data_IF_887598785729
#
_entry.id   IF_887598785729
#
_cell.length_a   1.000
_cell.length_b   1.000
_cell.length_c   1.000
_cell.angle_alpha   90.00
_cell.angle_beta   90.00
_cell.angle_gamma   90.00
#
_symmetry.space_group_name_H-M   'P 1'
#
loop_
_entity.id
_entity.type
_entity.pdbx_description
1 polymer ?
#
# COMPACT_ATOMS: atom_id res chain seq x y z
N UNK A 1 -37.33 -34.59 30.96
CA UNK A 1 -37.33 -33.92 29.95
C UNK A 1 -36.90 -32.51 29.69
N UNK A 2 -38.03 -31.74 30.07
CA UNK A 2 -38.27 -30.13 29.57
C UNK A 2 -37.50 -29.39 30.30
N UNK A 3 -36.42 -30.03 31.44
CA UNK A 3 -35.50 -29.22 32.39
C UNK A 3 -34.12 -29.35 32.42
N UNK A 4 -34.18 -30.32 31.58
CA UNK A 4 -32.48 -30.63 30.61
C UNK A 4 -32.36 -30.01 29.52
N UNK A 5 -33.83 -29.82 28.94
CA UNK A 5 -33.36 -29.10 27.36
C UNK A 5 -33.40 -27.30 27.82
N UNK A 6 -34.14 -27.07 28.83
CA UNK A 6 -33.36 -25.50 29.14
C UNK A 6 -32.34 -25.37 29.83
N UNK A 7 -31.55 -26.08 30.74
CA UNK A 7 -30.32 -26.38 31.32
C UNK A 7 -29.47 -26.13 29.73
N UNK A 8 -29.40 -27.45 29.27
CA UNK A 8 -28.09 -27.39 27.66
C UNK A 8 -28.81 -25.96 26.52
N UNK A 9 -29.60 -25.36 26.61
CA UNK A 9 -30.14 -23.81 25.77
C UNK A 9 -29.02 -22.72 26.54
N UNK A 10 -29.14 -22.67 27.83
CA UNK A 10 -28.45 -21.87 28.50
C UNK A 10 -27.18 -21.78 28.86
N UNK A 11 -26.84 -22.82 29.02
CA UNK A 11 -25.17 -23.10 28.83
C UNK A 11 -24.90 -22.84 27.34
N UNK A 12 -25.35 -23.30 26.02
CA UNK A 12 -25.42 -22.74 25.19
C UNK A 12 -25.13 -21.10 24.66
N UNK A 13 -26.10 -20.04 25.49
CA UNK A 13 -26.35 -19.17 25.82
C UNK A 13 -25.48 -17.86 25.95
N UNK A 14 -24.62 -19.33 27.16
CA UNK A 14 -23.46 -18.23 28.32
C UNK A 14 -22.34 -18.23 27.13
N UNK A 15 -22.26 -20.06 26.64
CA UNK A 15 -20.88 -20.18 25.59
C UNK A 15 -20.77 -19.18 24.52
N UNK A 16 -21.65 -19.17 23.71
CA UNK A 16 -21.97 -18.08 22.37
C UNK A 16 -21.63 -16.60 22.68
N UNK A 17 -22.52 -16.13 24.13
CA UNK A 17 -22.19 -14.55 24.87
C UNK A 17 -20.52 -14.39 25.02
N UNK A 18 -20.42 -15.54 25.48
CA UNK A 18 -18.32 -15.77 25.83
C UNK A 18 -17.97 -15.24 24.58
N UNK A 19 -17.79 -15.82 23.64
CA UNK A 19 -17.10 -15.98 22.26
C UNK A 19 -17.53 -14.79 21.51
N UNK A 20 -18.79 -14.38 21.83
CA UNK A 20 -19.27 -12.81 21.26
C UNK A 20 -18.45 -11.71 22.04
N UNK A 21 -18.33 -11.75 23.11
CA UNK A 21 -17.90 -11.12 23.95
C UNK A 21 -16.32 -10.70 23.98
N UNK A 22 -15.50 -11.90 23.61
CA UNK A 22 -14.01 -12.17 23.53
C UNK A 22 -13.55 -11.64 21.90
N UNK A 23 -14.42 -12.12 21.16
CA UNK A 23 -14.30 -11.39 19.31
C UNK A 23 -14.38 -10.08 19.29
N UNK A 24 -15.33 -9.45 20.00
CA UNK A 24 -15.40 -8.18 19.98
C UNK A 24 -14.32 -7.25 21.04
N UNK A 25 -14.05 -8.20 22.24
CA UNK A 25 -12.23 -7.21 22.64
C UNK A 25 -11.32 -7.68 21.83
N UNK A 26 -11.26 -8.48 21.51
CA UNK A 26 -9.72 -8.80 20.08
C UNK A 26 -10.14 -8.13 19.28
N UNK A 27 -11.43 -7.44 18.39
CA UNK A 27 -10.88 -6.97 17.82
C UNK A 27 -11.05 -5.23 18.25
N UNK A 28 -11.31 -4.98 19.00
CA UNK A 28 -10.98 -3.68 19.79
C UNK A 28 -9.58 -3.55 19.65
N UNK A 29 -9.30 -3.87 20.63
CA UNK A 29 -7.50 -4.33 21.22
C UNK A 29 -6.86 -4.25 19.57
N UNK A 30 -7.24 -4.84 18.64
CA UNK A 30 -6.30 -4.24 17.41
C UNK A 30 -6.52 -3.36 16.65
N UNK A 31 -7.64 -3.06 16.63
CA UNK A 31 -8.21 -1.39 15.97
C UNK A 31 -7.39 -0.40 16.93
N UNK A 32 -7.31 -0.57 18.01
CA UNK A 32 -6.56 0.14 19.05
C UNK A 32 -5.16 0.25 18.79
N UNK A 33 -4.50 -0.86 18.21
CA UNK A 33 -2.63 -1.24 18.53
C UNK A 33 -2.79 -0.30 16.85
N UNK A 34 -3.67 -0.60 15.80
CA UNK A 34 -3.67 0.29 14.41
C UNK A 34 -3.96 1.35 14.44
N UNK A 35 -4.52 1.99 15.09
CA UNK A 35 -4.58 3.63 15.26
C UNK A 35 -3.80 4.36 15.91
N UNK A 36 -2.82 3.72 16.70
CA UNK A 36 -1.97 4.50 17.85
C UNK A 36 -0.43 4.30 17.16
N UNK A 37 -0.51 3.07 16.16
CA UNK A 37 0.96 3.04 15.20
C UNK A 37 1.44 4.37 14.87
N UNK A 38 2.64 4.76 14.63
CA UNK A 38 3.21 5.94 14.22
C UNK A 38 4.09 5.63 13.12
N UNK A 39 4.06 4.94 12.66
CA UNK A 39 4.88 4.59 11.41
C UNK A 39 4.24 4.52 10.10
N UNK A 40 3.03 4.24 10.30
CA UNK A 40 2.23 4.30 9.05
C UNK A 40 0.56 5.14 9.91
N UNK A 41 0.26 5.30 8.54
CA UNK A 41 -1.10 6.45 8.81
C UNK A 41 -1.98 5.23 9.00
N UNK A 42 -3.48 5.84 9.92
CA UNK A 42 -4.53 4.93 9.75
C UNK A 42 -5.99 5.89 9.54
N UNK A 43 -6.78 5.10 9.02
CA UNK A 43 -7.84 5.88 8.94
C UNK A 43 -9.12 5.36 8.65
N UNK A 44 -10.14 5.57 9.56
CA UNK A 44 -11.87 5.20 9.20
C UNK A 44 -12.30 5.68 8.47
N UNK A 45 -13.05 5.00 7.59
CA UNK A 45 -13.55 5.44 6.44
C UNK A 45 -15.16 5.44 6.93
N UNK A 46 -15.34 6.93 6.52
CA UNK A 46 -16.51 7.28 7.13
C UNK A 46 -17.95 6.57 6.90
N UNK A 47 -18.14 6.26 5.55
CA UNK A 47 -19.12 5.38 5.36
C UNK A 47 -19.21 3.78 5.55
N UNK A 48 -18.48 3.51 5.71
CA UNK A 48 -18.27 1.95 5.77
C UNK A 48 -17.53 1.60 6.78
N UNK A 49 -17.00 2.04 7.88
CA UNK A 49 -16.42 2.32 9.43
C UNK A 49 -15.12 1.46 8.85
N UNK A 50 -15.10 1.10 7.88
CA UNK A 50 -13.41 -0.04 7.71
C UNK A 50 -12.17 0.99 8.25
N UNK A 51 -11.42 0.39 8.75
CA UNK A 51 -9.94 0.83 8.49
C UNK A 51 -9.53 0.48 7.34
N UNK A 52 -8.67 1.74 7.19
CA UNK A 52 -7.56 1.26 5.58
C UNK A 52 -6.68 2.40 6.57
N UNK A 53 -4.97 1.68 6.29
CA UNK A 53 -3.91 2.01 6.26
C UNK A 53 -2.97 2.32 4.94
N UNK A 54 -2.07 3.38 5.75
CA UNK A 54 -1.23 3.61 4.81
C UNK A 54 0.07 4.33 4.66
N UNK A 55 1.56 4.67 4.05
CA UNK A 55 2.71 4.68 4.36
C UNK A 55 2.47 6.06 4.29
N UNK A 56 3.25 7.17 4.98
CA UNK A 56 3.49 8.43 4.18
C UNK A 56 4.26 7.73 2.90
N UNK A 57 4.06 9.50 1.82
CA UNK A 57 5.34 9.28 0.68
C UNK A 57 6.56 9.21 1.23
N UNK A 58 6.96 7.88 0.00
CA UNK A 58 8.64 8.25 -0.25
C UNK A 58 8.79 8.99 -1.52
N UNK A 59 9.92 9.66 -1.08
CA UNK A 59 10.17 10.72 -2.71
C UNK A 59 11.92 10.13 -2.88
N UNK A 60 11.37 9.73 -4.21
CA UNK A 60 12.83 9.17 -5.36
C UNK A 60 13.33 9.85 -5.41
N UNK A 61 14.73 10.24 -5.21
CA UNK A 61 15.85 11.29 -5.05
C UNK A 61 16.28 11.06 -6.80
N UNK A 62 16.29 11.93 -7.67
CA UNK A 62 17.31 12.37 -8.69
C UNK A 62 16.74 13.42 -9.06
N UNK A 63 17.48 14.26 -9.50
CA UNK A 63 17.97 15.64 -9.85
C UNK A 63 17.15 15.60 -11.30
N UNK A 64 15.87 16.64 -10.55
CA UNK A 64 15.03 17.74 -11.38
C UNK A 64 13.31 16.70 -11.44
N UNK A 65 13.74 15.71 -11.48
CA UNK A 65 12.11 14.90 -11.48
C UNK A 65 11.93 14.21 -10.50
N UNK A 66 10.54 14.64 -9.82
CA UNK A 66 10.03 14.65 -8.35
C UNK A 66 9.46 13.02 -8.51
N UNK A 67 9.76 11.73 -8.51
CA UNK A 67 9.08 10.81 -8.11
C UNK A 67 8.52 10.80 -6.46
N UNK A 68 7.44 10.42 -6.06
CA UNK A 68 7.02 9.95 -5.00
C UNK A 68 5.99 8.70 -5.08
N UNK A 69 6.55 7.65 -4.11
CA UNK A 69 5.39 6.53 -3.87
C UNK A 69 5.07 6.43 -2.56
N UNK A 70 3.48 5.99 -2.45
CA UNK A 70 3.13 5.22 -1.02
C UNK A 70 2.22 3.59 -1.28
N UNK A 71 2.32 3.61 -0.14
CA UNK A 71 1.17 1.95 -0.04
C UNK A 71 0.48 2.29 0.52
N UNK A 72 -0.82 1.93 0.10
CA UNK A 72 -2.47 1.80 0.69
C UNK A 72 -2.83 0.43 0.72
N UNK A 73 -3.00 0.14 1.87
CA UNK A 73 -4.42 -1.16 2.11
C UNK A 73 -5.67 -0.92 2.31
N UNK A 74 -6.55 -0.92 1.28
CA UNK A 74 -7.73 -0.92 2.19
C UNK A 74 -8.44 -2.43 2.48
N UNK A 75 -9.06 -2.03 3.57
CA UNK A 75 -9.81 -3.52 4.02
C UNK A 75 -10.76 -4.22 3.44
N UNK A 76 -10.53 -5.16 3.39
CA UNK A 76 -11.20 -6.42 2.11
C UNK A 76 -10.84 -5.65 0.99
N UNK A 77 -9.63 -4.86 0.64
CA UNK A 77 -9.40 -5.05 -1.17
C UNK A 77 -7.46 -5.42 -1.19
N UNK A 78 -7.14 -5.58 -2.25
CA UNK A 78 -5.67 -5.86 -2.30
C UNK A 78 -4.94 -4.76 -2.06
N UNK A 79 -3.68 -4.66 -1.45
CA UNK A 79 -2.70 -3.69 -1.14
C UNK A 79 -2.73 -3.01 -2.55
N UNK A 80 -2.41 -1.91 -3.09
CA UNK A 80 -1.90 -1.04 -3.84
C UNK A 80 -0.57 -0.04 -3.52
N UNK A 81 -0.09 0.06 -4.88
CA UNK A 81 1.18 1.21 -4.86
C UNK A 81 0.67 2.36 -5.57
N UNK A 82 0.40 3.85 -4.69
CA UNK A 82 0.08 5.39 -5.28
C UNK A 82 1.82 5.84 -5.71
N UNK A 83 1.99 6.04 -6.96
CA UNK A 83 3.01 6.39 -7.74
C UNK A 83 2.87 8.07 -8.09
N UNK A 84 3.26 8.65 -7.57
CA UNK A 84 3.52 10.22 -8.44
C UNK A 84 4.89 10.61 -9.27
N UNK A 85 4.74 11.01 -10.42
CA UNK A 85 6.13 11.65 -10.83
C UNK A 85 5.78 12.61 -11.92
N UNK A 86 6.79 13.60 -11.97
CA UNK A 86 6.92 14.93 -12.51
C UNK A 86 7.55 14.92 -14.10
N UNK A 87 7.13 14.93 -15.27
CA UNK A 87 7.81 15.26 -16.25
C UNK A 87 7.44 16.01 -16.88
N UNK A 88 8.44 17.00 -17.46
CA UNK A 88 8.38 18.21 -18.69
C UNK A 88 7.60 17.30 -20.33
N UNK A 89 7.52 16.46 -20.33
CA UNK A 89 6.87 15.60 -21.41
C UNK A 89 5.96 15.13 -21.42
N UNK A 90 4.96 14.95 -21.77
CA UNK A 90 3.75 13.47 -21.53
C UNK A 90 3.75 12.62 -21.88
N UNK A 91 4.03 11.80 -21.01
CA UNK A 91 3.67 10.12 -21.10
C UNK A 91 2.88 9.26 -20.51
N UNK A 92 2.67 8.26 -21.36
CA UNK A 92 1.58 7.40 -21.17
C UNK A 92 1.91 6.21 -20.33
N UNK A 93 1.15 5.80 -19.70
CA UNK A 93 1.28 4.08 -18.51
C UNK A 93 0.21 3.32 -19.15
N UNK A 94 0.21 2.38 -19.14
CA UNK A 94 -0.96 1.46 -19.49
C UNK A 94 -0.67 -0.07 -18.78
N UNK A 95 -1.55 -1.25 -18.68
CA UNK A 95 -1.14 -2.39 -17.91
C UNK A 95 -0.44 -3.06 -18.27
N UNK A 96 0.28 -2.58 -19.57
CA UNK A 96 1.73 -3.27 -20.24
C UNK A 96 2.99 -3.07 -19.45
N UNK A 97 2.96 -1.50 -19.02
CA UNK A 97 3.83 -0.70 -18.60
C UNK A 97 4.67 -1.31 -16.77
N UNK A 98 4.84 -1.89 -16.57
CA UNK A 98 4.78 -2.24 -15.09
C UNK A 98 5.95 -0.79 -14.36
N UNK A 99 6.12 -1.00 -12.68
CA UNK A 99 6.93 -0.36 -12.36
C UNK A 99 7.45 -1.61 -11.67
N UNK A 100 9.23 -1.72 -11.65
CA UNK A 100 9.96 -2.50 -11.13
C UNK A 100 10.48 -2.45 -9.93
N UNK A 101 10.83 -2.64 -8.68
CA UNK A 101 11.69 -2.51 -7.45
C UNK A 101 12.97 -3.52 -7.09
N UNK A 102 14.16 -3.62 -7.50
CA UNK A 102 15.00 -3.90 -6.99
C UNK A 102 15.68 -4.16 -5.81
N UNK A 103 15.89 -5.30 -5.19
CA UNK A 103 16.24 -5.30 -4.11
C UNK A 103 17.90 -5.43 -3.59
N UNK A 104 18.38 -5.68 -2.27
CA UNK A 104 19.32 -6.05 -1.86
C UNK A 104 19.60 -7.53 -2.24
N UNK A 105 19.16 -7.74 -2.10
CA UNK A 105 19.06 -9.19 -1.82
C UNK A 105 18.58 -9.81 -3.19
N UNK A 106 18.70 -9.08 -3.98
CA UNK A 106 18.61 -9.68 -5.58
C UNK A 106 17.39 -9.88 -6.10
N UNK A 107 15.76 -10.09 -4.85
CA UNK A 107 14.81 -10.15 -5.33
C UNK A 107 14.15 -9.20 -6.28
N UNK A 108 12.99 -9.41 -6.76
CA UNK A 108 12.38 -8.48 -7.99
C UNK A 108 11.22 -8.23 -7.36
N UNK A 109 9.92 -6.93 -7.42
CA UNK A 109 8.80 -7.06 -7.66
C UNK A 109 8.30 -6.14 -8.21
N UNK A 110 7.22 -6.62 -9.61
CA UNK A 110 7.06 -6.29 -10.54
C UNK A 110 5.45 -5.86 -10.21
N UNK A 111 4.87 -4.83 -10.31
CA UNK A 111 3.30 -4.28 -10.12
C UNK A 111 3.25 -3.58 -11.05
N UNK A 112 1.78 -4.11 -11.76
CA UNK A 112 1.06 -3.21 -13.05
C UNK A 112 -0.15 -2.83 -12.79
N UNK A 113 0.12 -1.55 -13.55
CA UNK A 113 -1.45 -0.56 -13.43
C UNK A 113 -2.67 -0.90 -13.46
N UNK A 114 -3.29 -0.30 -12.90
CA UNK A 114 -4.78 -1.01 -12.27
C UNK A 114 -5.94 0.10 -13.08
N UNK A 115 -5.82 1.67 -13.56
CA UNK A 115 -6.60 2.91 -13.80
C UNK A 115 -5.33 3.74 -14.96
N UNK A 116 -6.41 4.06 -15.67
CA UNK A 116 -6.05 5.16 -16.50
C UNK A 116 -4.87 6.15 -15.98
N UNK A 117 -4.09 6.39 -16.77
CA UNK A 117 -3.28 7.59 -16.02
C UNK A 117 -4.02 8.63 -16.15
N UNK A 118 -3.71 9.73 -14.80
CA UNK A 118 -4.65 11.28 -14.76
C UNK A 118 -3.01 11.85 -14.90
N UNK A 119 -3.22 13.13 -15.93
CA UNK A 119 -2.33 13.98 -16.07
C UNK A 119 -3.19 15.62 -15.76
N UNK A 120 -1.88 16.07 -14.73
CA UNK A 120 -2.34 17.44 -14.01
C UNK A 120 -1.52 18.06 -14.65
N UNK A 121 -1.66 19.36 -15.83
CA UNK A 121 -0.78 20.13 -16.71
C UNK A 121 -0.75 21.01 -15.64
N UNK A 122 0.75 22.02 -15.15
CA UNK A 122 0.83 23.28 -14.74
C UNK A 122 1.91 23.94 -15.64
N UNK A 123 1.85 25.03 -15.43
CA UNK A 123 2.96 26.09 -15.53
C UNK A 123 3.70 26.18 -13.84
N UNK A 124 5.13 26.02 -14.61
CA UNK A 124 6.07 26.69 -13.89
C UNK A 124 7.15 27.88 -14.22
N UNK A 125 6.95 28.77 -14.46
CA UNK A 125 7.46 29.71 -15.08
C UNK A 125 6.93 29.82 -16.47
N UNK A 126 8.09 29.64 -17.58
CA UNK A 126 7.66 29.31 -18.97
C UNK A 126 7.41 27.62 -19.12
N UNK A 127 7.68 26.89 -18.29
CA UNK A 127 7.76 25.30 -18.59
C UNK A 127 7.02 24.84 -18.41
N UNK A 128 5.58 24.02 -19.13
CA UNK A 128 5.11 23.07 -18.96
C UNK A 128 5.39 21.62 -18.16
N UNK A 129 4.72 21.04 -17.24
CA UNK A 129 4.80 20.07 -16.76
C UNK A 129 3.62 19.36 -16.34
N UNK A 130 3.91 18.24 -16.53
CA UNK A 130 2.78 16.98 -16.04
C UNK A 130 3.18 16.33 -14.92
N UNK A 131 1.78 16.34 -13.78
CA UNK A 131 2.40 15.33 -12.39
C UNK A 131 1.10 14.21 -13.52
N UNK A 132 1.68 13.32 -13.15
CA UNK A 132 1.43 11.27 -13.28
C UNK A 132 1.22 10.90 -12.62
N UNK A 133 -0.01 10.27 -12.04
CA UNK A 133 -0.84 9.83 -11.01
C UNK A 133 -1.04 8.11 -11.85
N UNK A 134 -0.24 7.54 -10.74
CA UNK A 134 -0.34 6.05 -11.46
C UNK A 134 -0.80 5.56 -9.92
N UNK A 135 -1.90 4.29 -10.21
CA UNK A 135 -1.99 3.28 -9.60
C UNK A 135 -1.83 1.70 -9.99
N UNK A 136 -0.90 1.23 -8.73
CA UNK A 136 -0.20 -0.39 -9.46
C UNK A 136 -1.16 -1.03 -8.08
N UNK A 137 -1.20 -2.35 -8.61
CA UNK A 137 -2.08 -3.28 -7.31
C UNK A 137 -0.86 -4.26 -6.95
N UNK A 138 -0.63 -5.06 -6.05
CA UNK A 138 -0.16 -6.30 -5.47
C UNK A 138 -0.94 -6.96 -5.82
N UNK A 139 -0.81 -8.56 -6.59
CA UNK A 139 -1.70 -9.63 -6.67
C UNK A 139 -2.17 -10.13 -5.49
N UNK A 140 -1.19 -10.25 -4.38
CA UNK A 140 -1.37 -10.60 -3.29
C UNK A 140 -1.05 -9.90 -2.25
N UNK A 141 -0.82 -9.75 -0.56
CA UNK A 141 -0.38 -8.77 0.27
C UNK A 141 1.24 -9.71 0.93
N UNK A 142 1.58 -10.88 0.45
CA UNK A 142 2.35 -11.75 0.11
C UNK A 142 3.61 -10.92 -0.57
N UNK A 143 3.20 -10.47 -1.91
CA UNK A 143 4.75 -9.83 -2.89
C UNK A 143 4.91 -8.30 -1.95
N UNK A 144 4.52 -8.21 -0.60
CA UNK A 144 4.82 -6.77 0.00
C UNK A 144 6.30 -7.23 0.72
N UNK A 145 6.20 -8.57 1.16
CA UNK A 145 7.21 -9.42 1.89
C UNK A 145 8.84 -8.81 1.39
N UNK A 146 8.83 -8.89 0.20
CA UNK A 146 9.94 -8.19 -0.21
C UNK A 146 10.52 -6.87 0.31
N UNK A 147 9.75 -5.30 0.12
CA UNK A 147 9.31 -4.54 0.78
C UNK A 147 10.22 -4.45 2.27
N UNK A 148 9.70 -5.44 3.02
CA UNK A 148 9.79 -5.36 4.95
C UNK A 148 10.98 -6.54 4.66
N UNK A 149 11.52 -7.12 3.58
CA UNK A 149 12.61 -7.77 4.09
C UNK A 149 14.28 -7.40 3.58
N UNK A 150 13.79 -6.32 2.45
CA UNK A 150 15.12 -6.07 1.80
C UNK A 150 15.07 -4.69 1.38
N UNK A 151 16.41 -3.94 1.41
CA UNK A 151 16.51 -2.65 0.88
C UNK A 151 16.04 -2.11 -0.64
N UNK A 152 15.38 -1.30 -0.73
CA UNK A 152 14.96 -1.49 -2.25
C UNK A 152 16.65 -0.67 -2.94
N UNK A 153 16.86 -1.31 -3.88
CA UNK A 153 18.17 -0.61 -4.72
C UNK A 153 18.05 -0.11 -5.89
N UNK A 154 17.15 -0.07 -6.39
CA UNK A 154 16.59 0.25 -7.98
C UNK A 154 14.84 0.23 -7.89
N UNK A 155 14.49 1.49 -8.41
CA UNK A 155 12.69 1.68 -9.38
C UNK A 155 13.29 1.52 -10.60
N UNK A 156 12.31 0.66 -11.25
CA UNK A 156 12.11 0.92 -12.75
C UNK A 156 10.76 1.41 -13.46
N UNK A 157 10.83 3.08 -13.43
CA UNK A 157 9.19 2.97 -13.88
C UNK A 157 9.65 3.23 -15.61
N UNK A 158 8.60 2.31 -15.89
CA UNK A 158 8.28 2.35 -17.51
C UNK A 158 7.16 3.03 -17.79
N UNK A 159 7.38 3.60 -19.21
CA UNK A 159 6.04 4.39 -19.95
C UNK A 159 6.26 4.38 -21.31
N UNK A 160 5.23 4.76 -21.95
CA UNK A 160 5.37 5.30 -23.26
C UNK A 160 5.55 6.90 -23.78
N UNK A 161 6.83 7.21 -24.39
CA UNK A 161 6.73 8.90 -24.79
C UNK A 161 5.30 9.32 -25.76
N UNK A 162 5.48 10.28 -26.15
CA UNK A 162 4.70 10.72 -27.33
C UNK A 162 4.94 10.09 -28.53
N UNK A 163 5.80 9.83 -29.04
CA UNK A 163 5.84 8.66 -30.37
C UNK A 163 5.73 7.67 -29.69
N UNK A 164 5.32 7.38 -28.95
CA UNK A 164 4.41 5.69 -28.47
C UNK A 164 5.48 4.91 -28.41
N UNK A 165 7.24 4.99 -28.04
CA UNK A 165 8.33 4.92 -27.63
C UNK A 165 8.03 4.21 -26.24
N UNK A 166 8.33 2.75 -25.82
CA UNK A 166 8.80 2.32 -24.53
C UNK A 166 9.88 3.02 -23.84
N UNK A 167 10.11 3.71 -23.44
CA UNK A 167 10.87 4.32 -22.48
C UNK A 167 11.10 3.71 -21.14
N UNK A 168 11.56 4.15 -19.88
CA UNK A 168 12.17 3.87 -18.60
C UNK A 168 12.86 4.81 -17.92
N UNK A 169 12.68 4.64 -17.08
CA UNK A 169 13.04 6.04 -15.56
C UNK A 169 13.88 4.66 -14.74
N UNK A 170 15.14 4.46 -14.56
CA UNK A 170 16.12 4.50 -13.73
C UNK A 170 16.35 5.36 -12.65
N UNK A 171 15.60 5.02 -11.14
CA UNK A 171 15.93 5.72 -9.97
C UNK A 171 16.91 4.83 -8.92
N UNK A 172 18.02 4.93 -9.02
CA UNK A 172 19.13 4.60 -8.39
C UNK A 172 19.16 5.04 -6.93
N UNK A 173 18.55 4.11 -5.70
CA UNK A 173 18.57 4.68 -4.43
C UNK A 173 19.77 4.57 -3.58
N UNK A 174 19.59 5.30 -2.50
CA UNK A 174 20.66 5.64 -1.75
C UNK A 174 20.31 4.55 -0.71
N UNK A 175 21.45 3.17 -0.46
CA UNK A 175 21.43 2.62 0.48
C UNK A 175 20.68 2.93 1.89
N UNK A 176 21.08 3.98 2.51
CA UNK A 176 21.31 4.76 4.41
C UNK A 176 19.71 5.08 3.93
N UNK A 177 18.61 5.84 2.52
CA UNK A 177 17.79 6.10 2.83
C UNK A 177 16.83 4.55 2.87
N UNK A 178 17.08 3.95 2.10
CA UNK A 178 16.13 2.44 1.82
C UNK A 178 15.92 1.78 2.89
N UNK A 179 17.15 1.48 3.69
CA UNK A 179 17.38 0.60 4.91
C UNK A 179 15.77 1.25 5.69
N UNK A 180 16.24 2.82 6.24
CA UNK A 180 15.25 3.35 7.06
C UNK A 180 13.97 3.61 6.49
N UNK A 181 13.00 2.83 5.25
CA UNK A 181 12.32 2.72 4.65
C UNK A 181 11.79 1.26 4.47
N UNK A 182 12.98 0.47 4.61
CA UNK A 182 12.84 -1.41 4.87
C UNK A 182 12.10 -1.09 6.41
N UNK A 183 12.77 -0.76 7.38
CA UNK A 183 12.04 -0.90 8.89
C UNK A 183 10.50 -0.46 9.07
N UNK A 184 10.07 0.72 8.06
CA UNK A 184 8.99 1.69 8.23
C UNK A 184 7.89 0.51 7.32
N UNK A 185 8.44 -0.12 6.25
CA UNK A 185 7.70 -1.20 5.48
C UNK A 185 7.62 -2.47 6.24
N UNK A 186 8.44 -2.91 7.34
CA UNK A 186 8.08 -4.15 7.89
C UNK A 186 6.93 -3.68 9.41
N UNK A 187 7.08 -2.58 9.29
CA UNK A 187 5.55 -2.20 10.47
C UNK A 187 4.40 -2.27 9.67
N UNK A 188 4.78 -1.62 8.69
CA UNK A 188 3.56 -1.52 7.29
C UNK A 188 3.04 -2.94 7.08
N UNK A 189 4.26 -3.75 7.08
CA UNK A 189 3.36 -5.35 6.86
C UNK A 189 2.86 -5.54 8.24
N UNK A 190 3.22 -5.85 9.46
CA UNK A 190 2.51 -6.15 10.44
C UNK A 190 0.81 -5.45 10.96
N UNK A 191 1.04 -4.05 9.93
CA UNK A 191 -0.29 -3.14 10.20
C UNK A 191 -1.47 -3.56 9.13
N UNK A 192 -0.69 -4.68 7.65
CA UNK A 192 -1.83 -5.58 7.14
C UNK A 192 -2.44 -6.59 7.06
N UNK A 193 -1.54 -7.33 8.26
CA UNK A 193 -1.65 -8.44 8.82
C UNK A 193 -2.75 -8.29 10.27
N UNK A 194 -2.66 -7.62 10.15
CA UNK A 194 -3.66 -7.16 11.40
C UNK A 194 -4.67 -6.42 10.99
N UNK A 195 -5.02 -5.92 9.64
CA UNK A 195 -5.99 -5.14 9.01
C UNK A 195 -6.92 -6.49 8.65
N UNK A 196 -5.92 -7.72 8.18
CA UNK A 196 -6.23 -8.70 7.31
C UNK A 196 -7.35 -9.39 8.41
N UNK A 197 -6.94 -9.42 9.77
CA UNK A 197 -7.42 -10.13 10.87
C UNK A 197 -9.00 -9.74 11.22
N UNK A 198 -9.50 -8.53 11.06
CA UNK A 198 -10.70 -7.47 11.03
C UNK A 198 -11.34 -8.03 10.29
N UNK A 199 -11.76 -9.10 10.29
CA UNK A 199 -12.46 -9.85 9.35
C UNK A 199 -13.92 -9.98 9.89
#
# INVERSE_FOLDING_TARGET
MKKIQKAIFIIFFIISFNLYSQNTQNTNSILSDIMSEKNYNAERDKLTSKINIFTSWKETYKYMRDGKFRFYKKFGRSLTLEFRYRSQHKIYVNNQTPIIFNFEDGSETQLYNIQKVIYNPYLMGRVEYYNIEVKYKFNDDGEFQNFANSPITNIKFNFFDYMNEQNFENMIMSPSITTNWQNKFSLFKEGIDKVNQLK
#
